data_IF_109112094783
#
_entry.id   IF_109112094783
#
_cell.length_a   1.000
_cell.length_b   1.000
_cell.length_c   1.000
_cell.angle_alpha   90.00
_cell.angle_beta   90.00
_cell.angle_gamma   90.00
#
_symmetry.space_group_name_H-M   'P 1'
#
loop_
_entity.id
_entity.type
_entity.pdbx_description
1 polymer ?
#
# COMPACT_ATOMS: atom_id res chain seq x y z
N UNK A 1 -36.38 -10.50 -37.94
CA UNK A 1 -36.73 -9.72 -36.28
C UNK A 1 -36.00 -10.70 -35.28
N UNK A 2 -35.00 -10.30 -35.38
CA UNK A 2 -34.22 -11.57 -34.02
C UNK A 2 -34.60 -11.16 -32.91
N UNK A 3 -35.43 -11.94 -31.96
CA UNK A 3 -35.62 -11.85 -30.68
C UNK A 3 -34.26 -11.81 -29.50
N UNK A 4 -34.46 -10.66 -29.05
CA UNK A 4 -34.00 -10.11 -27.74
C UNK A 4 -33.90 -10.94 -26.39
N UNK A 5 -33.31 -12.71 -26.63
CA UNK A 5 -33.34 -12.94 -24.76
C UNK A 5 -33.24 -12.14 -23.82
N UNK A 6 -34.32 -12.68 -23.20
CA UNK A 6 -34.68 -11.98 -22.09
C UNK A 6 -33.43 -12.08 -20.85
N UNK A 7 -32.77 -10.99 -20.47
CA UNK A 7 -31.56 -11.54 -19.39
C UNK A 7 -32.53 -12.30 -18.01
N UNK A 8 -31.65 -12.95 -18.02
CA UNK A 8 -32.16 -14.12 -16.70
C UNK A 8 -32.71 -12.85 -15.39
N UNK A 9 -33.27 -13.19 -14.31
CA UNK A 9 -33.53 -12.22 -13.41
C UNK A 9 -32.45 -12.73 -11.75
N UNK A 10 -31.65 -11.67 -11.53
CA UNK A 10 -30.67 -11.91 -10.37
C UNK A 10 -31.10 -12.49 -8.89
N UNK A 11 -30.70 -13.48 -9.10
CA UNK A 11 -31.10 -14.43 -7.54
C UNK A 11 -30.14 -14.01 -6.72
N UNK A 12 -30.55 -13.48 -5.50
CA UNK A 12 -29.94 -13.25 -4.28
C UNK A 12 -29.61 -14.27 -3.45
N UNK A 13 -30.27 -15.60 -3.55
CA UNK A 13 -30.06 -16.55 -2.67
C UNK A 13 -29.25 -18.08 -3.04
N UNK A 14 -28.95 -17.52 -4.62
CA UNK A 14 -27.82 -18.80 -4.88
C UNK A 14 -27.16 -19.04 -3.90
N UNK A 15 -26.50 -20.14 -3.25
CA UNK A 15 -25.15 -20.20 -2.64
C UNK A 15 -24.30 -19.77 -3.20
N UNK A 16 -23.65 -18.39 -3.11
CA UNK A 16 -22.14 -17.87 -4.09
C UNK A 16 -20.67 -19.18 -3.18
N UNK A 17 -20.59 -19.74 -4.12
CA UNK A 17 -18.73 -20.55 -3.95
C UNK A 17 -18.42 -19.27 -3.88
N UNK A 18 -17.39 -19.78 -2.62
CA UNK A 18 -16.49 -18.75 -1.67
C UNK A 18 -15.19 -18.54 -2.90
N UNK A 19 -15.33 -19.52 -3.62
CA UNK A 19 -14.30 -19.49 -4.69
C UNK A 19 -14.93 -18.70 -6.05
N UNK A 20 -15.94 -18.36 -5.73
CA UNK A 20 -16.14 -17.69 -7.39
C UNK A 20 -15.69 -16.33 -7.25
N UNK A 21 -15.27 -16.66 -8.65
CA UNK A 21 -14.18 -15.24 -9.44
C UNK A 21 -15.07 -14.13 -9.99
N UNK A 22 -16.37 -14.13 -10.24
CA UNK A 22 -17.62 -13.47 -10.46
C UNK A 22 -17.44 -11.79 -10.22
N UNK A 23 -16.52 -11.13 -10.88
CA UNK A 23 -16.13 -9.44 -10.85
C UNK A 23 -17.99 -8.88 -11.12
N UNK A 24 -17.67 -7.59 -9.92
CA UNK A 24 -18.96 -6.63 -10.40
C UNK A 24 -18.53 -6.44 -12.11
N UNK A 25 -19.55 -5.37 -12.46
CA UNK A 25 -19.36 -4.15 -13.69
C UNK A 25 -18.46 -3.46 -13.25
N UNK A 26 -16.99 -3.14 -14.03
CA UNK A 26 -16.25 -2.14 -13.42
C UNK A 26 -15.64 -2.75 -12.22
N UNK A 27 -15.00 -3.39 -12.27
CA UNK A 27 -14.30 -3.89 -11.37
C UNK A 27 -12.99 -3.63 -11.01
N UNK A 28 -11.90 -2.95 -10.76
CA UNK A 28 -10.53 -2.60 -10.43
C UNK A 28 -10.38 -3.37 -9.03
N UNK A 29 -9.95 -4.81 -9.44
CA UNK A 29 -9.50 -5.45 -8.36
C UNK A 29 -7.87 -6.16 -8.82
N UNK A 30 -7.25 -6.52 -8.08
CA UNK A 30 -6.02 -7.41 -8.27
C UNK A 30 -6.40 -8.80 -7.65
N UNK A 31 -5.70 -9.63 -7.93
CA UNK A 31 -5.71 -11.42 -6.92
C UNK A 31 -4.61 -11.17 -6.18
N UNK A 32 -4.75 -11.52 -5.13
CA UNK A 32 -4.05 -11.34 -3.57
C UNK A 32 -3.93 -12.75 -3.25
N UNK A 33 -3.01 -13.82 -2.92
CA UNK A 33 -2.83 -14.83 -1.97
C UNK A 33 -3.21 -14.50 -0.20
N UNK A 34 -4.56 -14.57 -0.01
CA UNK A 34 -4.15 -14.50 1.83
C UNK A 34 -4.65 -15.58 2.82
N UNK A 35 -4.05 -16.19 3.62
CA UNK A 35 -4.37 -16.91 4.80
C UNK A 35 -5.80 -17.35 4.60
N UNK A 36 -6.39 -18.53 4.19
CA UNK A 36 -7.70 -18.82 4.42
C UNK A 36 -7.98 -18.45 6.15
N UNK A 37 -8.93 -17.48 6.70
CA UNK A 37 -9.05 -17.80 7.64
C UNK A 37 -10.28 -18.89 8.36
N UNK A 38 -10.55 -19.58 7.30
CA UNK A 38 -11.53 -20.77 7.45
C UNK A 38 -10.66 -22.00 7.58
N UNK A 39 -9.56 -21.80 7.08
CA UNK A 39 -8.54 -23.33 6.66
C UNK A 39 -8.25 -24.09 8.26
N UNK A 40 -8.92 -25.42 7.92
CA UNK A 40 -8.79 -26.44 9.15
C UNK A 40 -7.57 -26.78 9.13
N UNK A 41 -6.31 -26.41 8.69
CA UNK A 41 -5.24 -26.41 8.39
C UNK A 41 -4.22 -25.03 8.47
N UNK A 42 -3.77 -24.56 9.59
CA UNK A 42 -2.70 -23.64 9.33
C UNK A 42 -1.50 -23.45 8.23
N UNK A 43 -1.96 -22.24 7.31
CA UNK A 43 -0.82 -22.11 5.96
C UNK A 43 -1.73 -22.37 4.92
N UNK A 44 -2.64 -22.85 4.87
CA UNK A 44 -4.01 -22.67 3.47
C UNK A 44 -4.18 -20.98 3.23
N UNK A 45 -3.80 -21.16 1.67
CA UNK A 45 -3.94 -19.75 1.25
C UNK A 45 -5.11 -19.49 0.07
N UNK A 46 -6.07 -18.83 0.08
CA UNK A 46 -6.93 -18.30 -0.81
C UNK A 46 -7.13 -17.25 -1.99
N UNK A 47 -7.59 -17.39 -2.92
CA UNK A 47 -7.06 -16.49 -3.88
C UNK A 47 -8.23 -15.28 -3.34
N UNK A 48 -8.00 -14.03 -3.33
CA UNK A 48 -8.99 -13.23 -3.00
C UNK A 48 -8.54 -12.14 -3.63
N UNK A 49 -9.86 -11.25 -3.93
CA UNK A 49 -9.58 -9.97 -5.05
C UNK A 49 -9.16 -8.43 -4.50
N UNK A 50 -8.62 -7.99 -3.66
CA UNK A 50 -8.42 -6.70 -3.65
C UNK A 50 -8.69 -6.14 -4.33
N UNK A 51 -9.52 -5.12 -4.14
CA UNK A 51 -9.84 -3.61 -4.41
C UNK A 51 -8.61 -2.30 -4.81
N UNK A 52 -8.42 -2.11 -5.98
CA UNK A 52 -7.04 -1.39 -6.60
C UNK A 52 -7.95 0.02 -6.65
N UNK A 53 -9.25 0.44 -6.53
CA UNK A 53 -9.92 2.12 -6.62
C UNK A 53 -9.09 3.21 -6.30
N UNK A 54 -8.81 2.88 -4.90
CA UNK A 54 -8.21 3.65 -3.86
C UNK A 54 -6.35 3.41 -3.51
N UNK A 55 -6.16 2.82 -3.97
CA UNK A 55 -4.65 2.11 -4.02
C UNK A 55 -3.89 2.80 -5.27
N UNK A 56 -3.49 3.69 -5.34
CA UNK A 56 -2.93 4.17 -6.94
C UNK A 56 -0.93 3.34 -6.79
N UNK A 57 -0.59 2.93 -5.43
CA UNK A 57 0.76 2.15 -5.46
C UNK A 57 0.23 0.71 -6.17
N UNK A 58 -1.06 0.29 -5.34
CA UNK A 58 -1.23 -1.19 -6.14
C UNK A 58 -1.39 -1.37 -7.75
N UNK A 59 -2.26 -0.39 -8.13
CA UNK A 59 -2.98 0.63 -9.62
C UNK A 59 -1.29 -0.24 -10.33
N UNK A 60 -0.25 1.13 -9.82
CA UNK A 60 0.71 1.39 -10.79
C UNK A 60 1.69 -0.13 -10.72
N UNK A 61 1.81 -0.76 -9.82
CA UNK A 61 2.10 -2.37 -9.76
C UNK A 61 1.25 -3.27 -10.40
N UNK A 62 -0.06 -3.69 -10.50
CA UNK A 62 -0.50 -4.22 -11.17
C UNK A 62 -0.74 -3.86 -12.56
N UNK A 63 -0.41 -2.60 -13.20
CA UNK A 63 -0.03 -1.94 -14.39
C UNK A 63 1.31 -2.63 -14.88
N UNK A 64 2.78 -3.11 -14.03
CA UNK A 64 3.75 -3.17 -14.50
C UNK A 64 4.34 -1.70 -14.82
N UNK A 65 4.20 -0.94 -14.01
CA UNK A 65 4.36 0.38 -14.16
C UNK A 65 5.50 0.56 -13.43
N UNK A 66 5.56 0.00 -11.81
CA UNK A 66 6.31 -0.17 -10.76
C UNK A 66 6.73 -1.77 -11.11
N UNK A 67 8.25 -2.06 -10.59
CA UNK A 67 8.50 -3.13 -10.03
C UNK A 67 8.40 -3.67 -8.74
N UNK A 68 8.44 -4.89 -8.25
CA UNK A 68 8.55 -5.49 -7.30
C UNK A 68 8.86 -4.89 -6.17
N UNK A 69 10.06 -4.45 -6.30
CA UNK A 69 11.09 -3.49 -5.25
C UNK A 69 10.36 -1.71 -5.13
N UNK A 70 10.16 -1.85 -5.66
CA UNK A 70 9.40 0.00 -5.58
C UNK A 70 8.20 -0.29 -5.01
N UNK A 71 7.18 -1.61 -5.04
CA UNK A 71 5.82 -1.68 -4.42
C UNK A 71 6.31 -1.83 -3.37
N UNK A 72 7.23 -2.68 -2.72
CA UNK A 72 7.58 -3.10 -1.43
C UNK A 72 8.07 -1.81 -0.60
N UNK A 73 8.82 -1.40 -1.12
CA UNK A 73 9.68 -0.11 -0.81
C UNK A 73 8.17 0.88 0.14
N UNK A 74 7.99 1.10 -1.28
CA UNK A 74 6.13 1.89 -0.86
C UNK A 74 5.34 1.49 -0.10
N UNK A 75 5.00 -0.14 0.15
CA UNK A 75 4.49 -0.60 0.97
C UNK A 75 5.07 -0.44 2.59
N UNK A 76 6.33 -0.50 2.94
CA UNK A 76 7.21 -0.42 4.01
C UNK A 76 7.09 0.94 4.57
N UNK A 77 6.96 2.06 3.54
CA UNK A 77 6.71 3.34 4.21
C UNK A 77 5.02 4.08 4.64
N UNK A 78 4.16 3.49 4.08
CA UNK A 78 2.84 3.28 4.48
C UNK A 78 2.36 2.34 5.86
N UNK A 79 3.55 0.93 6.45
CA UNK A 79 3.61 0.79 7.38
C UNK A 79 3.78 1.19 8.27
N UNK A 80 4.84 2.04 8.01
CA UNK A 80 5.81 2.93 9.32
C UNK A 80 5.45 4.34 9.95
N UNK A 81 4.47 4.68 8.61
CA UNK A 81 3.57 5.67 8.70
C UNK A 81 1.94 5.24 9.50
N UNK A 82 1.29 4.32 9.32
CA UNK A 82 0.20 3.63 10.15
C UNK A 82 0.81 3.17 11.74
N UNK A 83 2.10 3.17 11.89
CA UNK A 83 2.59 2.43 12.81
C UNK A 83 2.90 3.93 14.04
N UNK A 84 3.85 4.85 13.25
CA UNK A 84 3.78 6.23 14.12
C UNK A 84 2.65 7.34 14.21
N UNK A 85 1.66 6.87 13.47
CA UNK A 85 -0.07 7.50 13.41
C UNK A 85 -0.36 7.24 14.74
N UNK A 86 -0.26 5.70 14.89
CA UNK A 86 -0.98 4.81 15.71
C UNK A 86 -1.08 5.64 17.18
N UNK A 87 -2.04 6.27 17.31
CA UNK A 87 -2.01 6.74 18.75
C UNK A 87 -2.15 5.98 20.18
N UNK A 88 -1.75 6.16 21.44
CA UNK A 88 -1.24 5.47 22.38
C UNK A 88 -2.78 4.90 22.81
N UNK A 89 -2.78 3.42 22.83
CA UNK A 89 -4.13 2.75 22.86
C UNK A 89 -4.81 2.31 24.21
N UNK A 90 -5.83 2.73 24.06
CA UNK A 90 -6.58 2.57 24.64
C UNK A 90 -6.50 2.11 25.95
N UNK A 91 -5.99 2.68 27.73
CA UNK A 91 -6.00 1.69 28.91
C UNK A 91 -7.55 0.63 29.00
N UNK A 92 -7.62 -0.40 29.22
CA UNK A 92 -9.00 -0.74 29.56
C UNK A 92 -9.13 -0.48 31.05
N UNK A 93 -9.37 -0.35 31.55
CA UNK A 93 -9.42 0.47 33.03
C UNK A 93 -10.08 -1.01 34.14
N UNK A 94 -11.24 -1.78 33.35
CA UNK A 94 -11.77 -2.22 33.72
C UNK A 94 -10.94 -3.77 33.94
N UNK A 95 -10.08 -3.86 33.52
CA UNK A 95 -9.53 -5.33 33.65
C UNK A 95 -8.49 -5.26 34.91
N UNK A 96 -8.64 -6.44 36.03
CA UNK A 96 -8.20 -6.47 36.84
C UNK A 96 -6.40 -6.64 36.56
N UNK A 97 -6.21 -5.60 38.54
CA UNK A 97 -4.86 -5.41 38.50
C UNK A 97 -3.93 -6.20 38.87
N UNK A 98 -2.90 -6.89 38.00
CA UNK A 98 -2.27 -8.06 38.14
C UNK A 98 -0.24 -7.58 38.90
N UNK A 99 0.03 -7.70 39.72
CA UNK A 99 0.88 -7.68 40.72
C UNK A 99 2.22 -7.83 39.47
N UNK A 100 2.30 -7.97 37.91
CA UNK A 100 3.17 -8.13 36.64
C UNK A 100 3.08 -7.11 35.84
N UNK A 101 1.88 -6.21 35.77
CA UNK A 101 1.87 -5.13 35.05
C UNK A 101 2.89 -4.50 34.64
N UNK A 102 3.63 -4.42 33.79
CA UNK A 102 4.55 -3.40 33.49
C UNK A 102 3.86 -2.08 32.61
N UNK A 103 4.41 -1.11 33.38
CA UNK A 103 3.94 0.26 33.14
C UNK A 103 4.41 0.43 31.28
N UNK A 104 2.99 0.12 30.63
CA UNK A 104 3.31 0.19 29.64
C UNK A 104 3.46 1.76 29.01
N UNK A 105 4.89 1.53 28.23
CA UNK A 105 5.41 3.09 27.25
C UNK A 105 4.49 4.00 26.74
N UNK A 106 3.93 4.63 27.02
CA UNK A 106 3.04 5.28 26.21
C UNK A 106 3.19 5.61 24.88
N UNK A 107 4.49 5.49 24.40
CA UNK A 107 5.40 4.97 22.67
C UNK A 107 5.87 4.41 22.82
N UNK A 108 5.75 2.93 21.71
CA UNK A 108 6.02 1.47 22.28
C UNK A 108 7.61 1.69 21.30
N UNK A 109 8.37 1.18 21.51
CA UNK A 109 9.81 0.98 20.67
C UNK A 109 9.17 0.98 19.40
N UNK A 110 8.53 -0.09 18.86
CA UNK A 110 8.10 0.01 17.14
C UNK A 110 8.06 1.27 16.47
N UNK A 111 6.74 2.22 17.31
CA UNK A 111 6.68 3.57 17.00
C UNK A 111 7.80 4.58 16.99
N UNK A 112 8.77 4.43 17.41
CA UNK A 112 10.08 4.69 17.51
C UNK A 112 10.64 5.02 16.43
N UNK A 113 10.89 3.68 15.66
CA UNK A 113 11.56 3.14 15.26
C UNK A 113 11.20 3.55 14.05
N UNK A 114 9.59 3.15 13.70
CA UNK A 114 8.79 4.09 12.27
C UNK A 114 8.93 5.74 12.33
N UNK A 115 8.81 6.12 13.48
CA UNK A 115 9.19 8.12 13.26
C UNK A 115 10.72 7.73 12.80
N UNK A 116 12.04 7.14 13.16
CA UNK A 116 12.76 7.29 12.75
C UNK A 116 13.13 7.16 11.70
N UNK A 117 12.79 6.15 10.90
CA UNK A 117 12.75 5.50 9.71
C UNK A 117 12.12 6.53 8.51
N UNK A 118 10.82 7.55 9.16
CA UNK A 118 9.86 8.09 8.30
C UNK A 118 10.61 9.64 7.84
N UNK A 119 11.20 10.56 9.51
CA UNK A 119 12.51 11.36 9.03
C UNK A 119 13.63 10.99 8.26
N UNK A 120 14.40 9.50 8.38
CA UNK A 120 15.02 9.32 7.84
C UNK A 120 14.50 9.81 6.00
N UNK A 121 13.28 8.84 5.66
CA UNK A 121 12.92 8.99 4.29
C UNK A 121 13.14 10.84 3.64
N UNK A 122 12.44 11.54 4.74
CA UNK A 122 11.78 12.96 4.35
C UNK A 122 12.60 13.75 4.16
N UNK A 123 14.39 13.23 4.98
CA UNK A 123 15.51 13.88 4.54
C UNK A 123 15.82 13.19 2.94
N UNK A 124 16.50 12.16 2.62
CA UNK A 124 16.44 11.81 1.80
C UNK A 124 15.81 11.61 0.19
N UNK A 125 14.22 11.98 0.43
CA UNK A 125 13.57 12.52 -0.42
C UNK A 125 13.44 13.95 -0.74
N UNK A 126 13.96 14.87 0.42
CA UNK A 126 13.34 16.24 0.68
C UNK A 126 12.14 16.69 0.24
N UNK A 127 12.16 17.89 0.32
CA UNK A 127 10.89 18.29 0.51
C UNK A 127 9.45 17.86 -0.67
N UNK A 128 9.71 18.50 -1.83
CA UNK A 128 9.12 18.18 -2.92
C UNK A 128 8.90 16.77 -2.99
N UNK A 129 10.08 15.85 -2.74
CA UNK A 129 9.84 14.17 -2.65
C UNK A 129 8.80 13.81 -1.68
N UNK A 130 9.47 14.29 -0.54
CA UNK A 130 8.26 13.47 0.40
C UNK A 130 6.96 14.19 0.45
N UNK A 131 6.74 15.28 -0.10
CA UNK A 131 5.22 16.08 -0.23
C UNK A 131 4.68 15.01 -1.36
N UNK A 132 5.13 14.45 -2.73
CA UNK A 132 4.94 13.86 -3.80
C UNK A 132 4.49 12.75 -3.33
N UNK A 133 5.39 11.77 -2.41
CA UNK A 133 5.19 10.68 -1.84
C UNK A 133 3.90 10.46 -0.84
N UNK A 134 3.94 11.56 0.04
CA UNK A 134 2.61 11.59 0.93
C UNK A 134 1.59 11.99 0.47
N UNK A 135 1.68 12.71 -0.86
CA UNK A 135 0.24 13.21 -1.34
C UNK A 135 -0.20 11.44 -1.92
N UNK A 136 0.97 10.85 -2.69
CA UNK A 136 0.08 9.09 -3.19
C UNK A 136 -0.14 8.53 -2.24
N UNK A 137 1.27 7.93 -0.99
CA UNK A 137 0.73 7.08 -0.61
C UNK A 137 0.58 7.07 0.60
N UNK A 138 0.43 8.44 1.42
CA UNK A 138 -0.63 8.57 2.39
C UNK A 138 -2.06 8.55 1.57
N UNK A 139 -2.25 10.20 1.33
CA UNK A 139 -3.49 10.33 0.74
C UNK A 139 -4.26 9.50 -0.42
N UNK A 140 -3.63 8.33 -0.84
CA UNK A 140 -4.09 8.11 -2.02
C UNK A 140 -4.00 8.28 -3.68
N UNK A 141 -3.33 9.44 -3.39
CA UNK A 141 -4.07 10.38 -4.73
C UNK A 141 -3.49 9.45 -5.95
N UNK A 142 -4.27 9.86 -7.20
CA UNK A 142 -3.62 9.59 -8.30
C UNK A 142 -2.23 10.52 -9.34
N UNK A 143 -1.53 10.62 -9.71
CA UNK A 143 -0.80 11.89 -10.77
C UNK A 143 -1.68 12.71 -11.32
N UNK A 144 -2.65 12.13 -11.79
CA UNK A 144 -3.88 13.28 -12.38
C UNK A 144 -4.23 14.50 -11.10
N UNK A 145 -4.83 13.64 -9.95
CA UNK A 145 -5.59 14.32 -8.77
C UNK A 145 -4.18 15.23 -8.18
N UNK A 146 -2.84 14.78 -8.02
CA UNK A 146 -1.49 15.70 -7.38
C UNK A 146 -1.60 16.53 -8.44
N UNK A 147 -1.75 16.49 -9.33
CA UNK A 147 -1.63 17.40 -10.78
C UNK A 147 -2.68 18.45 -10.62
N UNK A 148 -3.81 18.27 -10.29
CA UNK A 148 -5.13 19.12 -9.60
C UNK A 148 -4.34 20.00 -8.91
N UNK A 149 -4.30 19.34 -7.71
CA UNK A 149 -3.82 20.34 -6.59
C UNK A 149 -2.50 21.09 -6.42
N UNK A 150 -1.64 20.76 -7.27
CA UNK A 150 -0.62 21.62 -7.63
C UNK A 150 -1.05 22.76 -8.78
N UNK A 151 -2.44 23.10 -9.37
CA UNK A 151 -2.59 23.44 -10.73
C UNK A 151 -1.76 23.30 -12.05
N UNK A 152 -1.34 21.98 -12.12
CA UNK A 152 -0.06 21.36 -12.96
C UNK A 152 -1.05 20.23 -13.84
N UNK A 153 -1.62 20.38 -14.34
CA UNK A 153 -3.13 19.27 -14.96
C UNK A 153 -2.94 18.79 -16.27
N UNK A 154 -1.50 18.97 -16.95
CA UNK A 154 -1.56 18.86 -18.43
C UNK A 154 -0.54 17.24 -17.99
N UNK A 155 -0.55 16.45 -19.14
CA UNK A 155 0.50 15.10 -19.56
C UNK A 155 1.44 14.71 -19.09
N UNK A 156 2.27 15.73 -19.97
CA UNK A 156 3.59 16.36 -19.47
C UNK A 156 3.67 16.03 -17.72
N UNK A 157 2.87 16.99 -17.13
CA UNK A 157 3.25 17.18 -15.30
C UNK A 157 2.84 15.56 -14.76
N UNK A 158 1.67 15.42 -15.13
CA UNK A 158 1.65 13.81 -14.87
C UNK A 158 2.48 12.98 -15.16
N UNK A 159 2.93 12.59 -15.94
CA UNK A 159 4.49 11.78 -16.73
C UNK A 159 5.43 11.99 -15.73
N UNK A 160 5.65 13.67 -15.70
CA UNK A 160 6.73 13.98 -14.61
C UNK A 160 6.98 13.45 -13.40
N UNK A 161 5.24 13.48 -12.63
CA UNK A 161 4.77 13.03 -11.14
C UNK A 161 5.19 11.77 -11.39
N UNK A 162 4.91 10.98 -12.12
CA UNK A 162 5.16 9.29 -12.35
C UNK A 162 6.50 8.94 -12.12
N UNK A 163 7.31 9.71 -13.12
CA UNK A 163 8.98 9.45 -12.95
C UNK A 163 9.29 9.74 -11.92
N UNK A 164 8.99 11.12 -11.48
CA UNK A 164 9.73 11.56 -9.59
C UNK A 164 9.14 10.45 -8.73
N UNK A 165 7.92 10.04 -8.93
CA UNK A 165 7.25 8.94 -7.65
C UNK A 165 8.59 7.43 -7.61
N UNK A 166 8.86 7.28 -8.97
CA UNK A 166 9.66 5.90 -9.12
C UNK A 166 10.85 6.52 -8.31
N UNK A 167 11.87 7.58 -8.77
CA UNK A 167 13.13 7.92 -7.98
C UNK A 167 12.65 8.03 -7.14
N UNK A 168 11.65 8.14 -5.91
CA UNK A 168 11.60 8.01 -4.65
C UNK A 168 11.48 6.78 -4.05
N UNK A 169 10.31 5.78 -4.95
CA UNK A 169 10.58 4.38 -4.46
C UNK A 169 11.70 3.98 -4.48
N UNK A 170 12.62 4.25 -5.14
CA UNK A 170 13.87 3.57 -5.40
C UNK A 170 14.82 4.03 -4.49
N UNK A 171 14.90 5.65 -3.75
CA UNK A 171 15.08 5.49 -2.89
C UNK A 171 14.97 5.26 -1.40
N UNK A 172 13.62 5.23 -1.25
CA UNK A 172 12.69 4.31 -0.61
C UNK A 172 13.57 2.73 -0.21
N UNK A 173 13.47 2.09 -1.57
CA UNK A 173 13.86 0.96 -1.71
C UNK A 173 14.98 0.72 -1.03
N UNK A 174 16.32 1.72 -1.29
CA UNK A 174 17.90 1.58 -0.70
C UNK A 174 17.45 1.55 0.89
N UNK A 175 16.69 2.70 1.06
CA UNK A 175 16.34 2.98 2.39
C UNK A 175 16.09 1.71 3.68
N UNK A 176 15.20 1.03 2.75
CA UNK A 176 14.39 0.42 3.37
C UNK A 176 15.34 -1.37 3.53
N UNK A 177 16.59 -1.02 2.47
CA UNK A 177 17.33 -2.56 2.36
C UNK A 177 16.85 -3.57 1.32
N UNK A 178 15.56 -3.02 0.40
CA UNK A 178 15.25 -3.75 -0.30
C UNK A 178 16.09 -3.83 -1.77
N UNK A 179 16.34 -3.31 -1.97
CA UNK A 179 17.62 -2.82 -3.04
C UNK A 179 19.14 -2.65 -2.67
N UNK A 180 19.98 -3.24 -3.00
CA UNK A 180 21.40 -3.02 -3.02
C UNK A 180 21.91 -1.36 -3.99
N UNK A 181 22.62 -0.55 -3.46
CA UNK A 181 23.42 0.40 -4.51
C UNK A 181 24.18 -0.48 -5.87
N UNK A 182 23.62 -0.15 -6.84
CA UNK A 182 24.85 -0.98 -7.59
C UNK A 182 25.84 -0.39 -7.59
N UNK A 183 26.76 -1.60 -7.27
CA UNK A 183 28.26 -1.25 -6.99
C UNK A 183 28.62 -1.37 -8.55
N UNK A 184 28.87 -0.32 -9.41
CA UNK A 184 29.65 -0.26 -10.71
C UNK A 184 30.56 -0.92 -10.75
N UNK A 185 31.73 -1.26 -11.63
CA UNK A 185 32.42 -1.94 -11.64
C UNK A 185 33.67 -1.71 -10.99
N UNK A 186 34.47 -2.53 -10.12
CA UNK A 186 35.30 -2.13 -9.71
C UNK A 186 36.67 -1.60 -10.67
N UNK A 187 37.04 -0.69 -10.63
CA UNK A 187 37.89 -0.42 -11.66
C UNK A 187 39.09 -0.92 -10.57
N UNK A 188 39.80 -1.92 -11.00
CA UNK A 188 40.80 -2.19 -10.60
C UNK A 188 42.07 -1.74 -11.32
N UNK A 189 42.62 -1.44 -10.50
CA UNK A 189 43.39 -0.21 -10.52
C UNK A 189 45.22 -0.44 -10.20
#
# INVERSE_FOLDING_TARGET
>A
MPRTKGRKPYDPAGTHDRRSQDLPFNAEVTTVAVDDPLALEPGNKIIAFRSIRNDPLGRLHAHRQIDDTQYRSGRAFQNDWEKAERGPRAVDTTREYVDGGQQREPITEGQRQATLRLNRAEHELGADGSALVHDVLILGMTMEQVGQRRGLCTQRWQDYFARRLKECLDRLALMYGLATPDRGPAKDR
#
